data_IF_285300138894
#
_entry.id   IF_285300138894
#
_cell.length_a   1.000
_cell.length_b   1.000
_cell.length_c   1.000
_cell.angle_alpha   90.00
_cell.angle_beta   90.00
_cell.angle_gamma   90.00
#
_symmetry.space_group_name_H-M   'P 1'
#
loop_
_entity.id
_entity.type
_entity.pdbx_description
1 polymer ?
#
# COMPACT_ATOMS: atom_id res chain seq x y z
N UNK A 1 6.43 -3.89 -20.12
CA UNK A 1 4.88 -4.26 -19.82
C UNK A 1 4.85 -3.43 -18.74
N UNK A 2 3.62 -2.54 -18.10
CA UNK A 2 3.56 -1.79 -17.24
C UNK A 2 2.42 -2.64 -16.26
N UNK A 3 2.42 -2.70 -15.08
CA UNK A 3 1.43 -3.47 -14.47
C UNK A 3 1.05 -2.36 -12.59
N UNK A 4 0.11 -2.41 -12.75
CA UNK A 4 -0.39 -1.34 -11.84
C UNK A 4 -1.83 -2.94 -10.84
N UNK A 5 -0.71 -2.89 -9.41
CA UNK A 5 -1.88 -3.51 -8.60
C UNK A 5 -2.27 -2.60 -7.22
N UNK A 6 -3.32 -2.48 -7.11
CA UNK A 6 -4.28 -1.46 -6.11
C UNK A 6 -4.37 -2.53 -4.63
N UNK A 7 -4.45 -1.82 -3.39
CA UNK A 7 -4.60 -2.60 -2.23
C UNK A 7 -4.93 -1.85 -1.49
N UNK A 8 -6.37 -2.01 -0.52
CA UNK A 8 -6.57 -2.02 0.43
C UNK A 8 -6.26 -2.42 2.16
N UNK A 9 -5.28 -3.18 1.69
CA UNK A 9 -4.48 -4.09 2.87
C UNK A 9 -3.10 -4.28 2.61
N UNK A 10 -1.98 -3.75 3.36
CA UNK A 10 -0.70 -5.00 2.74
C UNK A 10 -0.44 -6.25 2.81
N UNK A 11 -0.26 -6.32 1.57
CA UNK A 11 0.10 -7.98 1.20
C UNK A 11 1.16 -8.32 1.75
N UNK A 12 1.28 -9.85 2.41
CA UNK A 12 2.28 -10.47 2.36
C UNK A 12 3.78 -10.43 1.79
N UNK A 13 4.49 -10.22 2.07
CA UNK A 13 5.83 -10.45 1.35
C UNK A 13 6.01 -11.63 0.49
N UNK A 14 5.53 -12.75 0.24
CA UNK A 14 5.47 -13.41 -0.57
C UNK A 14 4.72 -13.24 -1.75
N UNK A 15 3.08 -12.53 -1.97
CA UNK A 15 3.05 -11.79 -2.76
C UNK A 15 3.39 -11.12 -3.46
N UNK A 16 4.43 -10.07 -2.56
CA UNK A 16 5.04 -8.82 -3.46
C UNK A 16 6.25 -9.73 -4.21
N UNK A 17 6.87 -11.24 -3.75
CA UNK A 17 7.93 -11.57 -4.42
C UNK A 17 6.79 -11.88 -5.88
N UNK A 18 5.78 -12.57 -5.98
CA UNK A 18 4.92 -13.37 -7.25
C UNK A 18 5.17 -11.27 -8.10
N UNK A 19 4.37 -10.76 -7.66
CA UNK A 19 3.91 -10.06 -8.11
C UNK A 19 5.16 -9.26 -8.85
N UNK A 20 6.33 -8.96 -8.63
CA UNK A 20 7.68 -8.51 -8.91
C UNK A 20 7.82 -9.04 -10.24
N UNK A 21 7.70 -10.45 -10.28
CA UNK A 21 7.82 -11.07 -11.76
C UNK A 21 6.98 -10.91 -12.88
N UNK A 22 5.48 -10.30 -12.66
CA UNK A 22 4.31 -10.13 -13.58
C UNK A 22 5.10 -9.42 -14.42
N UNK A 23 5.96 -8.06 -14.51
CA UNK A 23 6.49 -7.11 -15.46
C UNK A 23 7.84 -7.06 -15.50
N UNK A 24 8.11 -6.07 -16.04
CA UNK A 24 9.58 -5.43 -16.25
C UNK A 24 9.13 -4.02 -15.19
N UNK A 25 7.81 -3.24 -14.77
CA UNK A 25 7.73 -2.51 -14.34
C UNK A 25 6.43 -3.01 -13.59
N UNK A 26 6.41 -2.88 -11.90
CA UNK A 26 5.34 -3.10 -11.35
C UNK A 26 5.43 -2.35 -10.21
N UNK A 27 4.00 -1.81 -10.44
CA UNK A 27 3.75 -0.26 -9.22
C UNK A 27 2.65 -0.75 -8.39
N UNK A 28 2.75 -0.76 -7.19
CA UNK A 28 1.99 -0.97 -6.03
C UNK A 28 1.46 0.45 -5.43
N UNK A 29 -0.25 0.39 -6.06
CA UNK A 29 -0.60 1.10 -5.24
C UNK A 29 -1.42 1.34 -3.85
N UNK A 30 -1.21 1.76 -2.77
CA UNK A 30 -2.15 1.45 -1.88
C UNK A 30 -2.38 3.02 -1.08
N UNK A 31 -3.72 3.21 -0.74
CA UNK A 31 -4.37 4.37 0.01
C UNK A 31 -4.92 3.84 1.31
N UNK A 32 -3.72 4.32 2.37
CA UNK A 32 -3.94 4.39 4.09
C UNK A 32 -5.10 5.14 4.33
N UNK A 33 -5.71 6.47 3.48
CA UNK A 33 -6.52 7.35 3.55
C UNK A 33 -5.80 7.62 4.95
N UNK A 34 -5.43 8.02 5.97
CA UNK A 34 -4.69 8.66 7.62
C UNK A 34 -3.89 7.92 8.15
N UNK A 35 -3.41 8.29 8.91
CA UNK A 35 -2.40 7.59 10.33
C UNK A 35 -2.62 7.22 11.22
N UNK A 36 -4.12 7.29 11.55
CA UNK A 36 -5.60 7.50 12.60
C UNK A 36 -5.55 6.04 12.23
N UNK A 37 -5.02 5.23 13.22
CA UNK A 37 -5.57 3.58 12.76
C UNK A 37 -7.23 3.17 13.46
N UNK A 38 -7.40 4.04 14.27
CA UNK A 38 -9.37 3.99 14.55
C UNK A 38 -10.08 4.59 13.22
N UNK A 39 -9.40 5.84 12.82
CA UNK A 39 -10.44 5.89 11.81
C UNK A 39 -10.25 5.07 10.10
N UNK A 40 -8.76 4.59 9.99
CA UNK A 40 -8.51 2.95 8.90
C UNK A 40 -9.69 2.28 9.06
N UNK A 41 -9.87 1.68 10.16
CA UNK A 41 -10.42 0.82 10.11
C UNK A 41 -12.27 1.14 10.13
N UNK A 42 -12.88 2.16 10.27
CA UNK A 42 -14.11 2.43 10.15
C UNK A 42 -14.51 2.68 9.09
N UNK A 43 -13.11 2.76 7.99
CA UNK A 43 -13.25 3.31 6.55
C UNK A 43 -12.53 1.74 6.10
N UNK A 44 -12.58 0.70 6.15
CA UNK A 44 -12.56 -0.53 5.83
C UNK A 44 -10.61 -1.02 5.60
N UNK A 45 -10.17 -0.15 5.90
CA UNK A 45 -8.42 -0.85 6.33
C UNK A 45 -8.20 -1.02 6.93
N UNK A 46 -8.10 -2.65 7.48
CA UNK A 46 -7.80 -3.59 8.46
C UNK A 46 -6.20 -3.63 8.35
N UNK A 47 -6.24 -2.54 8.72
CA UNK A 47 -4.34 -3.15 9.52
C UNK A 47 -3.70 -1.79 10.14
N UNK A 48 -2.56 -1.79 10.71
CA UNK A 48 -1.80 -0.89 11.39
C UNK A 48 -0.96 -0.28 10.94
N UNK A 49 -0.50 0.72 11.44
CA UNK A 49 0.51 1.71 10.83
C UNK A 49 1.93 0.51 10.51
N UNK A 50 1.97 -0.19 11.97
CA UNK A 50 3.59 -1.46 11.96
C UNK A 50 3.29 -2.41 10.60
N UNK A 51 2.34 -2.32 10.17
CA UNK A 51 2.02 -3.22 8.98
C UNK A 51 2.38 -2.83 7.95
N UNK A 52 1.94 -1.80 7.67
CA UNK A 52 1.94 -0.67 6.52
C UNK A 52 3.52 -0.18 6.17
N UNK A 53 4.09 0.16 7.42
CA UNK A 53 5.13 0.13 7.27
C UNK A 53 6.27 -1.03 6.94
N UNK A 54 5.69 -2.28 7.42
CA UNK A 54 6.71 -3.72 7.05
C UNK A 54 6.58 -4.07 5.46
N UNK A 55 5.26 -3.32 5.04
CA UNK A 55 4.80 -3.71 3.06
C UNK A 55 5.53 -2.30 2.96
N UNK A 56 5.79 -1.40 3.20
CA UNK A 56 6.64 -0.28 2.62
C UNK A 56 8.23 -0.93 2.48
N UNK A 57 8.77 -1.62 3.72
CA UNK A 57 10.09 -1.83 3.55
C UNK A 57 10.31 -3.32 2.67
N UNK A 58 9.72 -3.94 2.91
CA UNK A 58 9.47 -5.23 1.54
C UNK A 58 9.05 -5.30 0.56
N UNK A 59 8.97 -4.30 0.31
CA UNK A 59 8.20 -3.88 -1.56
C UNK A 59 10.03 -2.67 -1.74
N UNK A 60 9.90 -2.16 -1.45
CA UNK A 60 11.45 -1.48 -1.31
C UNK A 60 12.79 -2.56 -1.67
N UNK A 61 12.76 -3.23 -0.61
CA UNK A 61 13.77 -4.47 -0.22
C UNK A 61 13.83 -5.51 -1.92
N UNK A 62 12.14 -5.69 -2.59
CA UNK A 62 12.30 -6.29 -3.82
C UNK A 62 12.20 -5.13 -5.15
N UNK A 63 12.69 -4.15 -5.17
CA UNK A 63 12.66 -3.14 -6.08
C UNK A 63 11.47 -2.59 -6.72
N UNK A 64 10.42 -2.94 -5.96
CA UNK A 64 8.75 -2.86 -6.24
C UNK A 64 8.50 -1.03 -6.31
N UNK A 65 8.16 -0.66 -6.93
CA UNK A 65 7.71 0.97 -6.91
C UNK A 65 6.55 1.17 -6.55
N UNK A 66 5.83 2.27 -5.74
CA UNK A 66 5.43 2.31 -4.47
C UNK A 66 4.12 3.62 -5.09
N UNK A 67 3.18 3.81 -5.01
CA UNK A 67 2.40 4.63 -5.14
C UNK A 67 1.57 5.40 -3.78
N UNK A 68 1.01 6.19 -3.57
CA UNK A 68 0.15 6.38 -2.69
C UNK A 68 -0.49 7.80 -3.14
N UNK A 69 -2.32 7.50 -2.40
CA UNK A 69 -2.95 8.00 -2.54
C UNK A 69 -2.25 9.23 -1.55
N UNK A 70 -2.37 10.75 -2.12
CA UNK A 70 -2.59 11.94 -0.90
C UNK A 70 -3.83 11.91 -0.46
N UNK A 71 -4.29 11.77 0.74
CA UNK A 71 -5.39 12.40 1.19
C UNK A 71 -5.24 13.73 0.65
N UNK A 72 -6.56 14.32 0.02
CA UNK A 72 -6.41 15.83 -0.18
C UNK A 72 -8.15 16.12 0.51
N UNK A 73 -8.62 16.02 1.92
CA UNK A 73 -9.34 15.81 2.69
C UNK A 73 -9.14 17.19 3.35
N UNK A 74 -9.72 18.59 2.61
CA UNK A 74 -10.38 19.62 3.06
C UNK A 74 -11.48 19.19 3.75
N UNK A 75 -11.97 19.83 5.28
CA UNK A 75 -12.84 19.72 5.51
C UNK A 75 -13.15 18.04 6.59
N UNK A 76 -13.66 18.10 7.11
CA UNK A 76 -14.49 18.99 8.78
C UNK A 76 -13.18 19.16 10.20
N UNK A 77 -13.98 20.22 10.32
CA UNK A 77 -14.01 20.99 11.56
C UNK A 77 -14.08 20.28 12.60
#
# INVERSE_FOLDING_TARGET
MEVIFEFFAPPPREVLGLLRKAGERVYLHISPETHDEEIKRRYGRPYINHELKTFLRNAKQLGLEITFEKFSGTTLQ
#
